data_IF_007284151115
#
_entry.id   IF_007284151115
#
_cell.length_a   1.000
_cell.length_b   1.000
_cell.length_c   1.000
_cell.angle_alpha   90.00
_cell.angle_beta   90.00
_cell.angle_gamma   90.00
#
_symmetry.space_group_name_H-M   'P 1'
#
loop_
_entity.id
_entity.type
_entity.pdbx_description
1 polymer ?
#
# COMPACT_ATOMS: atom_id res chain seq x y z
N UNK A 1 53.89 -31.88 45.07
CA UNK A 1 53.38 -31.26 45.71
C UNK A 1 53.26 -29.59 45.21
N UNK A 2 52.32 -29.37 45.10
CA UNK A 2 52.26 -27.43 44.71
C UNK A 2 52.47 -27.55 43.60
N UNK A 3 51.78 -27.13 42.54
CA UNK A 3 51.25 -25.72 41.91
C UNK A 3 49.42 -26.63 41.11
N UNK A 4 48.61 -26.26 41.78
CA UNK A 4 47.06 -26.25 41.06
C UNK A 4 46.97 -25.03 41.74
N UNK A 5 46.14 -23.92 40.92
CA UNK A 5 45.11 -22.87 41.22
C UNK A 5 45.67 -21.94 40.64
N UNK A 6 45.02 -21.38 39.11
CA UNK A 6 44.64 -20.07 38.45
C UNK A 6 44.15 -20.58 37.68
N UNK A 7 42.93 -20.89 36.77
CA UNK A 7 42.54 -21.12 35.54
C UNK A 7 41.28 -20.58 35.75
N UNK A 8 40.64 -19.68 36.08
CA UNK A 8 38.69 -19.37 36.15
C UNK A 8 38.99 -17.57 35.98
N UNK A 9 38.98 -17.34 34.78
CA UNK A 9 38.19 -15.87 34.92
C UNK A 9 38.72 -15.41 33.56
N UNK A 10 37.97 -15.96 32.47
CA UNK A 10 37.74 -15.21 30.67
C UNK A 10 36.37 -15.74 30.57
N UNK A 11 35.60 -14.65 30.67
CA UNK A 11 34.56 -14.36 30.60
C UNK A 11 34.52 -14.53 29.12
N UNK A 12 33.49 -15.73 28.53
CA UNK A 12 33.06 -15.65 26.96
C UNK A 12 32.43 -14.33 26.66
N UNK A 13 32.90 -13.29 26.29
CA UNK A 13 32.39 -12.11 25.38
C UNK A 13 32.10 -13.03 23.84
N UNK A 14 30.67 -13.54 24.19
CA UNK A 14 30.31 -13.79 22.79
C UNK A 14 30.16 -12.77 21.68
N UNK A 15 31.40 -12.60 20.92
CA UNK A 15 30.94 -11.44 19.54
C UNK A 15 30.34 -12.52 18.89
N UNK A 16 28.98 -11.76 18.74
CA UNK A 16 28.11 -11.81 17.68
C UNK A 16 28.27 -11.37 16.26
N UNK A 17 29.40 -12.08 15.06
CA UNK A 17 29.43 -11.23 14.17
C UNK A 17 28.46 -11.07 13.52
N UNK A 18 28.36 -9.72 13.74
CA UNK A 18 27.67 -8.49 12.05
C UNK A 18 27.99 -8.63 11.13
N UNK A 19 27.33 -9.05 9.86
CA UNK A 19 27.51 -8.74 8.56
C UNK A 19 27.58 -7.43 8.56
N UNK A 20 29.03 -6.97 8.09
CA UNK A 20 29.23 -5.65 7.56
C UNK A 20 28.55 -4.45 7.70
N UNK A 21 29.29 -4.21 8.96
CA UNK A 21 29.05 -2.16 9.95
C UNK A 21 28.34 -1.59 9.95
N UNK A 22 26.61 -1.90 9.44
CA UNK A 22 25.42 -1.24 9.53
C UNK A 22 25.34 -0.93 11.00
N UNK A 23 25.42 0.20 11.97
CA UNK A 23 25.53 0.47 12.91
C UNK A 23 23.56 0.85 13.16
N UNK A 24 23.15 0.00 14.32
CA UNK A 24 21.51 0.10 14.39
C UNK A 24 20.94 1.56 14.78
N UNK A 25 20.04 1.94 14.17
CA UNK A 25 19.79 3.10 14.72
C UNK A 25 17.79 3.02 15.38
N UNK A 26 18.19 4.00 16.02
CA UNK A 26 16.21 3.53 16.91
C UNK A 26 15.56 4.72 16.18
N UNK A 27 14.17 4.28 15.09
CA UNK A 27 13.71 4.58 14.05
C UNK A 27 12.01 4.74 14.53
N UNK A 28 11.31 5.92 15.04
CA UNK A 28 10.13 6.42 15.37
C UNK A 28 9.67 6.51 13.73
N UNK A 29 8.33 5.50 13.28
CA UNK A 29 7.53 5.78 12.23
C UNK A 29 6.04 6.18 12.78
N UNK A 30 6.00 7.71 12.44
CA UNK A 30 4.45 8.27 12.14
C UNK A 30 3.73 8.28 11.22
N UNK A 31 3.07 6.87 11.23
CA UNK A 31 1.88 6.35 10.07
C UNK A 31 0.76 6.21 10.64
N UNK A 32 -0.18 7.25 10.35
CA UNK A 32 -1.93 6.71 10.45
C UNK A 32 -2.79 5.45 10.10
N UNK A 33 -2.37 4.93 8.88
CA UNK A 33 -2.61 3.92 8.14
C UNK A 33 -0.99 2.92 8.10
N UNK A 34 -1.94 1.88 9.00
CA UNK A 34 -0.93 0.30 9.04
C UNK A 34 -1.79 -0.50 9.32
N UNK A 35 -0.59 -2.04 9.34
CA UNK A 35 -1.72 -3.34 9.63
C UNK A 35 -2.58 -3.29 10.25
N UNK A 36 -3.62 -4.06 10.64
CA UNK A 36 -4.06 -4.86 9.37
C UNK A 36 -5.06 -3.84 8.51
N UNK A 37 -4.90 -2.49 8.27
CA UNK A 37 -5.63 -1.73 7.62
C UNK A 37 -5.80 -1.99 6.21
N UNK A 38 -6.75 -2.16 4.83
CA UNK A 38 -6.12 -2.71 3.92
C UNK A 38 -6.26 -1.55 2.86
N UNK A 39 -5.00 -0.20 3.12
CA UNK A 39 -4.96 0.09 2.25
C UNK A 39 -3.06 0.28 1.29
N UNK A 40 -2.90 0.99 0.26
CA UNK A 40 -1.24 0.59 -0.55
C UNK A 40 -0.72 1.17 0.39
N UNK A 41 -0.42 2.17 1.40
CA UNK A 41 0.03 2.61 2.19
C UNK A 41 -0.18 1.80 3.52
N UNK A 42 -0.78 1.43 4.20
CA UNK A 42 -0.63 0.52 5.27
C UNK A 42 0.27 -0.59 5.11
N UNK A 43 0.28 -1.30 3.50
CA UNK A 43 1.23 -2.19 2.73
C UNK A 43 2.80 -1.90 3.20
N UNK A 44 2.58 -0.35 2.24
CA UNK A 44 3.64 0.22 1.88
C UNK A 44 4.51 0.10 3.38
N UNK A 45 4.02 1.44 4.51
CA UNK A 45 4.78 1.22 5.70
C UNK A 45 5.17 -0.04 6.55
N UNK A 46 4.02 -0.86 6.42
CA UNK A 46 4.59 -2.07 6.65
C UNK A 46 5.62 -3.02 6.58
N UNK A 47 5.42 -3.57 5.04
CA UNK A 47 6.99 -3.83 4.51
C UNK A 47 8.36 -2.84 4.54
N UNK A 48 8.49 -1.70 4.78
CA UNK A 48 9.09 -0.90 5.10
C UNK A 48 10.08 -1.13 6.20
N UNK A 49 8.99 -0.96 7.17
CA UNK A 49 9.44 -0.94 8.74
C UNK A 49 9.56 -2.28 9.14
N UNK A 50 9.20 -3.37 8.52
CA UNK A 50 9.66 -4.89 9.10
C UNK A 50 10.81 -5.16 8.08
N UNK A 51 11.40 -3.93 6.67
CA UNK A 51 12.48 -4.35 6.45
C UNK A 51 13.57 -3.40 6.91
N UNK A 52 13.28 -2.51 7.60
CA UNK A 52 14.37 -2.09 8.65
C UNK A 52 14.33 -2.94 9.89
N UNK A 53 13.53 -2.91 10.21
CA UNK A 53 13.52 -4.45 11.70
C UNK A 53 14.93 -5.43 11.47
N UNK A 54 14.56 -6.05 10.05
CA UNK A 54 15.29 -6.73 9.66
C UNK A 54 16.68 -6.78 9.20
N UNK A 55 16.69 -5.50 9.02
CA UNK A 55 18.03 -5.19 8.96
C UNK A 55 18.83 -4.78 10.47
N UNK A 56 18.01 -4.76 11.47
CA UNK A 56 19.14 -4.99 12.98
C UNK A 56 18.68 -3.24 13.60
N UNK A 57 17.74 -2.90 12.87
CA UNK A 57 17.25 -1.25 13.16
C UNK A 57 15.83 -1.33 14.20
N UNK A 58 16.00 -0.63 15.57
CA UNK A 58 15.62 -0.59 16.43
C UNK A 58 14.23 0.06 15.84
N UNK A 59 13.04 -0.30 15.68
CA UNK A 59 11.89 0.76 15.06
C UNK A 59 10.61 0.34 15.84
N UNK A 60 10.30 1.48 15.83
CA UNK A 60 8.74 1.69 16.90
C UNK A 60 8.06 2.25 15.45
N UNK A 61 6.72 2.02 15.77
CA UNK A 61 5.31 3.01 14.66
C UNK A 61 4.22 2.84 15.84
N UNK A 62 4.02 4.17 15.35
CA UNK A 62 3.14 5.13 16.02
C UNK A 62 1.88 5.20 14.99
N UNK A 63 1.19 4.51 15.40
CA UNK A 63 -0.39 4.32 14.21
C UNK A 63 -1.61 4.83 15.23
N UNK A 64 -2.59 4.68 14.17
CA UNK A 64 -3.98 4.55 14.70
C UNK A 64 -4.52 2.86 15.42
N UNK A 65 -5.15 3.08 16.43
CA UNK A 65 -6.04 1.57 16.91
C UNK A 65 -6.98 1.26 16.05
N UNK A 66 -7.05 -0.15 15.57
CA UNK A 66 -7.68 -0.71 14.89
C UNK A 66 -8.81 -0.27 15.17
N UNK A 67 -9.72 -0.32 14.13
CA UNK A 67 -11.35 0.01 13.79
C UNK A 67 -12.25 -1.53 14.62
N UNK A 68 -13.30 -1.32 15.28
CA UNK A 68 -14.14 -2.53 15.98
C UNK A 68 -14.35 -3.11 14.55
N UNK A 69 -13.76 -4.43 14.43
CA UNK A 69 -14.30 -5.20 13.36
C UNK A 69 -13.28 -5.51 12.27
N UNK A 70 -11.98 -5.08 12.50
CA UNK A 70 -10.90 -5.57 12.12
C UNK A 70 -10.28 -7.05 13.15
N UNK A 71 -10.23 -7.68 11.69
CA UNK A 71 -9.50 -8.94 12.39
C UNK A 71 -7.95 -8.37 12.90
N UNK A 72 -7.68 -9.03 14.18
CA UNK A 72 -6.44 -8.46 14.98
C UNK A 72 -5.32 -9.71 14.15
N UNK A 73 -4.86 -9.22 13.60
CA UNK A 73 -2.86 -9.69 13.44
C UNK A 73 -2.15 -9.56 13.76
N UNK A 74 -1.16 -10.26 14.08
CA UNK A 74 -0.10 -10.32 15.06
C UNK A 74 0.65 -9.34 14.08
N UNK A 75 1.14 -8.20 15.00
CA UNK A 75 2.42 -7.47 14.75
C UNK A 75 3.71 -7.88 13.96
N UNK A 76 4.20 -7.35 13.15
CA UNK A 76 5.62 -7.91 12.34
C UNK A 76 6.94 -8.16 13.48
N UNK A 77 7.38 -9.18 13.04
CA UNK A 77 7.98 -9.45 13.90
C UNK A 77 9.72 -8.31 14.11
N UNK A 78 10.28 -8.20 15.14
CA UNK A 78 10.96 -7.08 15.53
C UNK A 78 10.72 -5.77 15.43
N UNK A 79 9.47 -5.66 15.09
CA UNK A 79 8.62 -4.10 15.41
C UNK A 79 7.95 -4.19 17.24
N UNK A 80 8.24 -2.55 17.13
CA UNK A 80 7.09 -2.23 18.24
C UNK A 80 5.96 -1.31 18.01
N UNK A 81 4.68 -2.02 17.99
CA UNK A 81 3.65 -1.21 17.70
C UNK A 81 2.35 -0.46 18.83
N UNK A 82 2.76 0.95 18.66
CA UNK A 82 2.41 1.66 19.50
C UNK A 82 0.78 2.32 18.87
N UNK A 83 -0.34 1.45 19.00
CA UNK A 83 -1.54 1.89 18.99
C UNK A 83 -2.21 3.38 19.83
N UNK A 84 -2.80 3.95 18.90
CA UNK A 84 -3.54 5.23 19.85
C UNK A 84 -5.05 5.29 19.25
N UNK A 85 -5.76 5.74 19.87
CA UNK A 85 -7.33 5.87 19.77
C UNK A 85 -7.61 7.45 19.61
N UNK A 86 -8.34 8.20 19.10
CA UNK A 86 -8.73 9.18 19.01
C UNK A 86 -9.07 9.85 20.02
N UNK A 87 -9.33 11.04 20.47
CA UNK A 87 -9.51 11.60 22.19
C UNK A 87 -10.62 12.90 21.61
N UNK A 88 -11.23 12.38 22.66
CA UNK A 88 -12.51 13.83 22.53
C UNK A 88 -13.91 13.11 22.36
N UNK A 89 -14.72 14.12 21.60
CA UNK A 89 -15.89 13.77 21.04
C UNK A 89 -16.08 12.51 19.72
N UNK A 90 -14.68 12.07 19.44
CA UNK A 90 -14.88 10.55 18.49
C UNK A 90 -14.56 9.61 19.29
N UNK A 91 -14.46 9.75 20.58
CA UNK A 91 -14.20 8.39 21.45
C UNK A 91 -15.42 8.26 21.81
N UNK A 92 -16.42 9.53 21.62
CA UNK A 92 -17.80 9.19 22.05
C UNK A 92 -18.32 8.41 20.86
N UNK A 93 -18.46 8.61 20.36
CA UNK A 93 -18.77 8.52 18.89
C UNK A 93 -18.19 7.05 18.31
N UNK A 94 -17.22 6.66 18.42
CA UNK A 94 -16.38 5.49 18.18
C UNK A 94 -17.16 4.68 18.94
N UNK A 95 -17.12 4.73 20.47
CA UNK A 95 -18.19 4.23 21.69
C UNK A 95 -19.33 3.88 21.29
N UNK A 96 -20.14 5.20 20.89
CA UNK A 96 -21.72 4.74 20.73
C UNK A 96 -21.84 3.90 19.15
N UNK A 97 -20.65 3.96 18.12
CA UNK A 97 -20.73 2.87 17.03
C UNK A 97 -20.87 1.74 17.11
N UNK A 98 -19.87 1.46 18.25
CA UNK A 98 -19.65 -0.10 18.89
C UNK A 98 -20.77 -0.83 19.64
N UNK A 99 -21.39 0.14 20.73
CA UNK A 99 -22.58 -0.02 21.30
C UNK A 99 -23.52 -0.65 19.91
N UNK A 100 -24.36 0.26 19.64
CA UNK A 100 -25.16 0.20 18.36
C UNK A 100 -24.55 -1.06 17.44
N UNK A 101 -23.25 -0.93 16.79
CA UNK A 101 -23.18 -2.26 15.97
C UNK A 101 -23.61 -3.65 16.98
N UNK A 102 -22.63 -3.41 18.28
CA UNK A 102 -23.14 -4.59 19.01
C UNK A 102 -24.38 -4.90 19.38
N UNK A 103 -25.17 -4.21 19.93
CA UNK A 103 -26.62 -4.79 19.69
C UNK A 103 -27.81 -4.42 18.58
N UNK A 104 -27.03 -4.53 17.45
CA UNK A 104 -27.32 -5.06 15.75
C UNK A 104 -26.94 -6.16 15.90
N UNK A 105 -25.85 -7.29 16.37
CA UNK A 105 -25.66 -8.51 16.62
C UNK A 105 -26.67 -9.15 17.21
N UNK A 106 -26.49 -8.27 18.25
CA UNK A 106 -27.22 -9.05 19.55
C UNK A 106 -29.17 -9.33 19.02
N UNK A 107 -29.51 -8.70 18.19
CA UNK A 107 -31.07 -8.63 17.54
C UNK A 107 -31.18 -9.68 16.73
N UNK A 108 -29.62 -9.46 15.81
CA UNK A 108 -29.69 -10.82 14.98
C UNK A 108 -29.25 -12.10 15.08
N UNK A 109 -29.05 -11.79 16.16
CA UNK A 109 -29.23 -13.60 16.89
C UNK A 109 -30.11 -14.15 16.97
N UNK A 110 -31.38 -12.98 18.00
CA UNK A 110 -32.55 -13.50 18.34
C UNK A 110 -33.66 -13.56 17.28
N UNK A 111 -33.05 -13.16 16.00
CA UNK A 111 -34.12 -13.38 15.19
C UNK A 111 -33.70 -14.61 13.61
N UNK A 112 -31.96 -15.76 14.28
CA UNK A 112 -31.98 -16.82 13.28
C UNK A 112 -32.62 -18.06 14.53
N UNK A 113 -32.66 -17.81 15.82
CA UNK A 113 -33.28 -19.05 16.72
C UNK A 113 -34.46 -19.22 16.21
N UNK A 114 -35.37 -18.85 15.48
CA UNK A 114 -36.86 -19.22 15.14
C UNK A 114 -37.11 -20.21 13.81
N UNK A 115 -36.06 -20.63 13.45
CA UNK A 115 -36.51 -21.33 12.08
C UNK A 115 -34.92 -22.25 11.45
N UNK A 116 -35.05 -23.37 11.80
CA UNK A 116 -34.30 -24.78 10.72
C UNK A 116 -34.29 -24.59 9.06
N UNK A 117 -33.39 -24.50 8.84
CA UNK A 117 -33.44 -25.14 7.30
C UNK A 117 -32.51 -26.16 7.58
N UNK A 118 -32.90 -27.26 6.14
CA UNK A 118 -32.16 -28.39 6.15
C UNK A 118 -30.95 -27.66 5.50
N UNK A 119 -30.08 -28.88 5.36
CA UNK A 119 -28.11 -28.05 4.80
C UNK A 119 -28.40 -28.24 2.94
N UNK A 120 -28.51 -27.47 2.42
CA UNK A 120 -28.11 -27.01 1.37
C UNK A 120 -27.04 -26.21 1.19
N UNK A 121 -26.15 -26.35 0.16
CA UNK A 121 -24.51 -25.92 -0.24
C UNK A 121 -24.67 -24.22 -0.25
N UNK A 122 -24.52 -23.24 0.72
CA UNK A 122 -24.58 -22.39 0.48
C UNK A 122 -23.42 -21.92 0.78
N UNK A 123 -22.67 -21.76 -0.59
CA UNK A 123 -21.91 -20.59 -0.97
C UNK A 123 -21.52 -19.38 0.00
N UNK A 124 -20.39 -19.47 0.93
CA UNK A 124 -19.91 -18.25 1.77
C UNK A 124 -19.45 -16.90 0.38
N UNK A 125 -20.84 -16.37 0.16
CA UNK A 125 -20.47 -14.58 0.14
C UNK A 125 -20.15 -14.13 1.22
N UNK A 126 -19.49 -13.59 1.16
CA UNK A 126 -18.78 -12.73 2.21
C UNK A 126 -19.43 -11.34 1.98
N UNK A 127 -20.20 -10.80 2.88
CA UNK A 127 -21.38 -9.84 3.08
C UNK A 127 -20.36 -8.19 2.70
N UNK A 128 -20.44 -8.07 1.17
CA UNK A 128 -20.16 -6.59 0.53
C UNK A 128 -20.59 -5.74 2.01
N UNK A 129 -19.82 -4.56 1.82
CA UNK A 129 -20.76 -3.61 2.52
C UNK A 129 -21.28 -2.30 1.80
N UNK A 130 -23.00 -3.22 1.40
CA UNK A 130 -23.68 -2.78 0.91
C UNK A 130 -24.02 -1.70 1.71
N UNK A 131 -24.61 -0.63 1.08
CA UNK A 131 -25.18 0.84 1.75
C UNK A 131 -26.55 0.20 2.27
N UNK A 132 -26.34 -0.50 3.57
CA UNK A 132 -27.78 -1.19 4.45
C UNK A 132 -28.18 0.23 4.52
N UNK A 133 -29.40 0.58 3.98
CA UNK A 133 -30.73 1.87 4.26
C UNK A 133 -30.23 2.40 5.69
N UNK A 134 -29.76 3.11 5.76
CA UNK A 134 -29.34 3.96 7.61
C UNK A 134 -30.94 4.26 7.83
N UNK A 135 -30.59 3.98 8.84
CA UNK A 135 -32.27 4.92 9.49
C UNK A 135 -32.17 5.91 9.44
N UNK A 136 -33.17 7.02 9.87
CA UNK A 136 -32.69 8.22 10.15
C UNK A 136 -32.19 9.09 10.65
N UNK A 137 -32.30 8.35 12.31
CA UNK A 137 -31.22 8.88 13.07
C UNK A 137 -29.49 8.43 12.40
N UNK A 138 -29.45 7.41 11.64
CA UNK A 138 -27.89 7.23 11.50
C UNK A 138 -27.50 7.58 10.26
N UNK A 139 -28.59 8.30 9.10
CA UNK A 139 -28.49 9.03 8.71
C UNK A 139 -27.84 10.61 8.93
N UNK A 140 -29.16 11.31 10.10
CA UNK A 140 -28.25 12.35 10.56
C UNK A 140 -27.07 12.30 11.09
N UNK A 141 -26.49 11.33 11.85
CA UNK A 141 -25.25 11.11 12.45
C UNK A 141 -24.07 10.72 11.42
N UNK A 142 -24.29 10.49 10.18
CA UNK A 142 -23.16 10.07 9.18
C UNK A 142 -23.23 11.30 8.27
N UNK A 143 -24.23 12.15 8.29
CA UNK A 143 -24.37 13.87 7.64
C UNK A 143 -23.76 14.47 8.72
N UNK A 144 -23.80 14.41 10.13
CA UNK A 144 -23.38 15.16 10.85
C UNK A 144 -21.57 14.75 11.36
N UNK A 145 -20.91 14.09 10.64
CA UNK A 145 -20.08 13.15 10.82
C UNK A 145 -19.40 13.94 9.76
N UNK A 146 -19.91 13.29 8.48
CA UNK A 146 -19.64 14.37 7.20
C UNK A 146 -19.48 15.94 6.94
N UNK A 147 -20.26 16.40 7.87
CA UNK A 147 -20.34 18.36 8.12
C UNK A 147 -18.87 18.56 9.11
N UNK A 148 -18.67 17.73 9.65
CA UNK A 148 -17.91 17.94 10.97
C UNK A 148 -16.34 17.78 9.97
N UNK A 149 -16.37 16.66 9.24
CA UNK A 149 -15.04 16.10 8.37
C UNK A 149 -14.66 17.04 7.21
N UNK A 150 -15.94 17.42 6.82
CA UNK A 150 -15.61 18.04 5.92
C UNK A 150 -14.80 19.94 6.19
N UNK A 151 -14.91 19.82 7.46
CA UNK A 151 -14.30 21.38 8.20
C UNK A 151 -13.02 20.97 8.92
N UNK A 152 -12.38 19.66 8.70
CA UNK A 152 -11.28 19.62 9.30
C UNK A 152 -10.27 19.45 8.17
N UNK A 153 -8.82 20.70 8.14
CA UNK A 153 -7.96 20.00 7.25
C UNK A 153 -7.48 19.18 7.51
N UNK A 154 -6.56 18.33 6.86
CA UNK A 154 -7.16 17.95 5.42
C UNK A 154 -8.60 17.25 5.54
N UNK A 155 -8.27 16.17 6.65
CA UNK A 155 -9.44 15.15 6.76
C UNK A 155 -9.84 15.26 7.87
N UNK A 156 -10.97 14.24 7.89
CA UNK A 156 -10.91 14.01 9.93
C UNK A 156 -10.06 12.83 10.70
N UNK A 157 -8.87 12.18 9.73
CA UNK A 157 -8.57 11.48 10.58
C UNK A 157 -7.18 12.35 10.78
N UNK A 158 -6.85 13.81 10.94
CA UNK A 158 -5.93 14.39 11.48
C UNK A 158 -6.53 14.63 13.05
N UNK A 159 -7.62 14.50 13.56
CA UNK A 159 -7.98 14.23 14.68
C UNK A 159 -7.48 13.17 15.58
N UNK A 160 -6.81 12.24 14.84
CA UNK A 160 -5.68 11.22 15.57
C UNK A 160 -4.79 11.90 16.07
N UNK A 161 -3.80 12.62 15.43
CA UNK A 161 -2.58 13.52 15.60
C UNK A 161 -2.87 13.91 17.42
N UNK A 162 -3.67 14.42 17.84
CA UNK A 162 -3.77 15.39 19.22
C UNK A 162 -3.23 14.03 20.45
N UNK A 163 -4.04 12.75 20.84
CA UNK A 163 -3.84 11.66 20.99
C UNK A 163 -2.22 10.89 20.49
N UNK A 164 -1.97 10.81 19.09
CA UNK A 164 -0.89 10.67 18.80
C UNK A 164 0.15 11.39 19.21
N UNK A 165 0.67 12.49 19.35
CA UNK A 165 1.58 12.93 19.70
C UNK A 165 1.72 13.27 21.19
N UNK A 166 0.81 13.32 21.98
CA UNK A 166 0.91 12.90 23.69
C UNK A 166 1.80 11.48 23.86
N UNK A 167 1.55 10.67 23.22
CA UNK A 167 2.53 9.28 23.25
C UNK A 167 3.52 9.41 22.42
N UNK A 168 3.95 9.81 21.37
CA UNK A 168 5.03 10.37 20.56
C UNK A 168 5.90 11.08 21.73
N UNK A 169 5.51 12.26 22.03
CA UNK A 169 6.56 12.75 23.11
C UNK A 169 7.19 11.96 24.62
N UNK A 170 6.06 11.11 24.78
CA UNK A 170 6.87 9.89 25.57
C UNK A 170 7.82 8.78 25.00
N UNK A 171 7.57 8.85 24.14
CA UNK A 171 8.22 7.72 23.35
C UNK A 171 9.89 8.75 23.11
N UNK A 172 9.89 9.33 22.25
CA UNK A 172 10.79 10.62 22.18
C UNK A 172 11.57 10.45 23.87
N UNK A 173 10.53 10.82 24.64
CA UNK A 173 11.66 11.19 25.94
C UNK A 173 12.21 9.71 26.91
N UNK A 174 11.73 8.35 26.46
CA UNK A 174 11.79 7.50 27.11
C UNK A 174 13.16 6.35 26.13
N UNK A 175 13.23 6.76 24.82
CA UNK A 175 13.45 5.95 24.22
C UNK A 175 14.63 6.63 23.27
N UNK A 176 14.80 8.12 23.21
CA UNK A 176 15.24 8.70 22.71
C UNK A 176 15.40 8.14 20.86
N UNK A 177 14.78 8.62 19.92
CA UNK A 177 15.16 7.88 18.30
C UNK A 177 16.07 9.15 17.31
N UNK A 178 16.24 8.41 16.74
CA UNK A 178 17.45 9.58 16.01
C UNK A 178 17.15 9.78 14.85
N UNK A 179 15.74 8.98 14.47
CA UNK A 179 14.78 10.27 13.18
C UNK A 179 13.74 9.59 13.82
N UNK A 180 12.90 10.35 12.55
CA UNK A 180 11.03 10.28 12.81
C UNK A 180 10.99 10.20 11.41
N UNK A 181 10.35 9.06 10.99
CA UNK A 181 9.08 9.14 9.57
C UNK A 181 7.72 9.46 9.28
N UNK A 182 7.82 10.22 8.89
CA UNK A 182 6.49 10.36 8.44
C UNK A 182 5.67 9.96 7.24
N UNK A 183 4.82 9.40 7.47
CA UNK A 183 4.27 8.91 6.39
C UNK A 183 3.22 9.42 6.07
N UNK A 184 3.14 9.60 4.43
CA UNK A 184 1.99 10.38 4.04
C UNK A 184 1.38 8.60 2.72
N UNK A 185 0.32 8.43 2.16
CA UNK A 185 -0.98 8.92 2.93
C UNK A 185 -1.45 8.52 3.97
N UNK A 186 -2.60 8.92 4.80
CA UNK A 186 -2.91 10.43 5.00
C UNK A 186 -1.73 11.28 5.59
N UNK A 187 -2.13 12.63 5.42
CA UNK A 187 -1.36 13.89 5.84
C UNK A 187 -1.35 13.36 7.22
N UNK A 188 -1.89 13.19 7.87
CA UNK A 188 -1.94 12.85 9.30
C UNK A 188 -0.76 12.42 9.64
N UNK A 189 -0.05 11.38 9.22
CA UNK A 189 1.46 10.99 9.46
C UNK A 189 2.98 11.96 9.12
N UNK A 190 2.56 12.46 8.31
CA UNK A 190 3.45 13.79 8.27
C UNK A 190 3.15 15.19 9.33
N UNK A 191 2.25 15.01 9.35
CA UNK A 191 1.74 16.30 10.36
C UNK A 191 2.52 15.98 11.78
N UNK A 192 2.26 14.55 12.04
CA UNK A 192 2.08 14.04 13.52
C UNK A 192 4.19 14.36 13.79
N UNK A 193 4.60 13.87 12.65
CA UNK A 193 6.04 13.51 12.53
C UNK A 193 6.51 15.00 12.47
N UNK A 194 6.37 16.11 11.82
CA UNK A 194 6.64 17.21 11.61
C UNK A 194 6.39 18.07 13.14
N UNK A 195 5.28 17.76 13.16
CA UNK A 195 5.14 18.54 14.89
C UNK A 195 6.22 18.03 15.78
N UNK A 196 6.33 16.13 16.58
CA UNK A 196 7.57 15.81 17.05
C UNK A 196 8.74 16.29 16.43
N UNK A 197 9.46 16.74 15.20
CA UNK A 197 10.95 16.66 15.23
C UNK A 197 10.52 18.39 15.64
N UNK A 198 9.56 18.98 15.54
CA UNK A 198 10.22 20.70 15.83
C UNK A 198 10.20 20.55 17.30
N UNK A 199 9.71 19.98 18.20
CA UNK A 199 9.61 19.73 19.58
C UNK A 199 10.63 19.15 20.02
N UNK A 200 11.29 17.93 19.31
CA UNK A 200 12.43 17.33 20.06
C UNK A 200 13.67 18.00 18.94
N UNK A 201 13.93 18.10 18.37
CA UNK A 201 14.88 18.64 17.29
C UNK A 201 15.50 17.27 16.77
N UNK A 202 14.72 16.30 16.67
CA UNK A 202 15.02 15.32 16.03
C UNK A 202 14.47 14.79 14.53
N UNK A 203 15.66 15.14 13.42
CA UNK A 203 15.11 15.11 12.36
C UNK A 203 14.56 14.33 11.84
N UNK A 204 13.05 15.16 10.40
CA UNK A 204 12.27 13.84 10.42
C UNK A 204 12.54 13.30 9.15
N UNK A 205 12.18 12.10 7.73
CA UNK A 205 12.22 12.08 7.16
C UNK A 205 11.01 11.85 6.51
N UNK A 206 10.68 13.05 5.36
CA UNK A 206 9.10 12.95 4.98
C UNK A 206 8.80 11.92 3.52
N UNK A 207 8.40 11.13 4.10
CA UNK A 207 7.49 9.67 3.11
C UNK A 207 6.67 9.91 2.67
N UNK A 208 6.45 10.20 1.36
CA UNK A 208 5.47 10.74 0.42
C UNK A 208 5.40 9.73 -0.48
N UNK A 209 3.88 8.91 -0.19
CA UNK A 209 3.15 7.90 -1.29
C UNK A 209 2.14 8.43 -2.49
N UNK A 210 2.02 9.96 -2.58
CA UNK A 210 1.28 10.59 -3.60
C UNK A 210 1.85 11.55 -2.69
N UNK A 211 1.79 13.35 -3.79
CA UNK A 211 1.69 14.45 -2.98
C UNK A 211 0.90 14.67 -2.40
N UNK A 212 0.99 15.72 -1.59
CA UNK A 212 -0.04 16.27 -0.42
C UNK A 212 -1.02 16.72 -1.43
N UNK A 213 -0.82 17.58 -2.37
CA UNK A 213 -1.69 18.26 -3.35
C UNK A 213 -1.81 17.55 -4.79
N UNK A 214 -2.87 16.78 -5.14
CA UNK A 214 -3.00 16.33 -5.78
C UNK A 214 -4.62 16.18 -6.87
N UNK A 215 -4.63 15.89 -7.94
CA UNK A 215 -5.65 16.39 -8.86
C UNK A 215 -7.24 15.97 -8.19
N UNK A 216 -6.90 15.29 -7.45
CA UNK A 216 -8.28 14.61 -6.32
C UNK A 216 -8.38 16.02 -5.41
N UNK A 217 -7.42 16.48 -4.54
CA UNK A 217 -7.43 17.29 -3.59
C UNK A 217 -8.55 18.58 -4.07
N UNK A 218 -9.76 18.02 -2.96
CA UNK A 218 -10.58 19.52 -3.20
C UNK A 218 -10.12 20.68 -3.08
N UNK A 219 -11.39 21.58 -4.29
CA UNK A 219 -10.50 23.02 -4.53
C UNK A 219 -10.59 23.61 -3.34
N UNK A 220 -11.36 24.16 -1.87
CA UNK A 220 -11.17 24.68 -0.84
C UNK A 220 -9.61 24.34 -0.25
N UNK A 221 -9.06 23.08 -0.14
CA UNK A 221 -8.12 22.90 0.06
C UNK A 221 -6.67 22.57 -0.55
N UNK A 222 -6.96 23.06 -1.53
CA UNK A 222 -5.80 22.78 -2.83
C UNK A 222 -4.71 23.73 -2.39
N UNK A 223 -5.22 25.18 -2.07
CA UNK A 223 -4.12 26.00 -1.48
C UNK A 223 -3.64 25.35 -0.01
N UNK A 224 -3.93 25.10 0.81
CA UNK A 224 -3.83 24.81 2.03
C UNK A 224 -2.89 23.67 1.61
N UNK A 225 -3.10 22.85 0.78
CA UNK A 225 -2.15 21.18 0.49
C UNK A 225 -1.44 21.68 0.18
N UNK A 226 -1.08 22.51 -0.82
CA UNK A 226 0.38 23.30 -1.08
C UNK A 226 0.88 24.07 -0.64
N UNK A 227 0.29 24.38 0.56
CA UNK A 227 1.38 24.93 1.66
C UNK A 227 1.91 23.94 2.48
N UNK A 228 1.17 22.91 2.57
CA UNK A 228 1.51 22.40 3.82
C UNK A 228 2.71 21.73 2.76
N UNK A 229 2.86 20.94 1.91
CA UNK A 229 3.75 20.24 0.84
C UNK A 229 4.80 20.93 0.99
N UNK A 230 4.96 22.43 0.86
CA UNK A 230 6.16 23.06 0.41
C UNK A 230 6.59 23.70 2.10
N UNK A 231 5.80 23.29 2.90
CA UNK A 231 6.40 23.43 4.19
C UNK A 231 7.67 22.05 4.96
N UNK A 232 6.30 21.28 4.50
CA UNK A 232 7.40 19.44 4.27
C UNK A 232 8.12 19.50 3.70
N UNK A 233 8.81 19.91 2.58
CA UNK A 233 9.56 19.62 1.44
C UNK A 233 10.69 20.84 1.98
N UNK A 234 10.41 21.85 2.91
CA UNK A 234 11.45 22.66 3.57
C UNK A 234 12.20 22.07 4.56
N UNK A 235 11.21 21.38 5.69
CA UNK A 235 11.41 21.37 6.82
C UNK A 235 12.05 19.73 7.43
N UNK A 236 12.20 19.22 6.29
CA UNK A 236 12.55 17.75 6.47
C UNK A 236 13.58 17.78 6.18
N UNK A 237 14.25 16.81 7.01
CA UNK A 237 15.51 16.21 6.47
C UNK A 237 15.95 15.81 4.94
N UNK A 238 15.28 14.94 4.52
CA UNK A 238 15.01 14.07 3.11
C UNK A 238 13.73 13.76 3.32
N UNK A 239 13.17 13.73 1.85
CA UNK A 239 12.16 13.26 0.96
C UNK A 239 12.32 12.11 0.24
N UNK A 240 11.25 11.41 0.81
CA UNK A 240 11.09 10.08 -0.21
C UNK A 240 10.21 10.42 -0.87
N UNK A 241 9.84 9.71 -2.24
CA UNK A 241 8.95 9.62 -3.00
C UNK A 241 8.37 8.22 -3.85
N UNK A 242 7.66 7.95 -4.26
CA UNK A 242 7.71 6.44 -5.33
C UNK A 242 8.00 6.88 -6.71
N UNK A 243 7.95 8.00 -7.35
CA UNK A 243 8.60 7.83 -9.06
C UNK A 243 9.66 9.36 -9.03
N UNK A 244 9.97 9.33 -10.00
CA UNK A 244 10.69 10.07 -10.60
C UNK A 244 10.23 11.35 -11.55
N UNK A 245 8.89 10.59 -11.57
CA UNK A 245 7.91 12.04 -12.25
C UNK A 245 7.57 12.60 -11.14
N UNK A 246 7.19 11.61 -9.55
CA UNK A 246 7.01 12.61 -8.37
C UNK A 246 7.91 13.51 -8.37
N UNK A 247 9.14 13.13 -8.08
CA UNK A 247 10.51 13.86 -7.82
C UNK A 247 10.51 15.40 -8.28
N UNK A 248 10.54 15.03 -9.47
CA UNK A 248 10.29 16.52 -10.67
C UNK A 248 9.09 17.58 -10.29
N UNK A 249 8.08 17.01 -10.31
CA UNK A 249 6.93 17.37 -9.55
C UNK A 249 6.96 18.47 -8.28
N UNK A 250 7.87 17.96 -7.02
CA UNK A 250 8.19 18.70 -6.24
C UNK A 250 9.00 19.67 -6.60
N UNK A 251 10.40 19.52 -7.23
CA UNK A 251 11.49 20.70 -7.75
C UNK A 251 10.62 21.44 -8.53
N UNK A 252 9.64 20.84 -9.42
CA UNK A 252 8.97 22.04 -9.33
C UNK A 252 8.17 22.63 -8.85
N UNK A 253 7.32 22.36 -7.97
CA UNK A 253 6.14 22.89 -7.36
C UNK A 253 7.20 24.53 -6.19
N UNK A 254 8.01 23.39 -6.13
CA UNK A 254 8.83 24.31 -4.51
C UNK A 254 10.56 24.50 -5.04
N UNK A 255 10.49 24.56 -6.18
CA UNK A 255 11.99 25.09 -6.54
C UNK A 255 13.13 24.65 -5.65
N UNK A 256 14.32 24.72 -6.30
CA UNK A 256 15.57 24.45 -5.14
C UNK A 256 15.94 25.03 -3.73
N UNK A 257 16.22 24.25 -2.74
CA UNK A 257 16.44 24.76 -1.12
C UNK A 257 15.32 23.43 -0.48
N UNK A 258 14.55 22.81 -1.37
CA UNK A 258 13.72 21.34 -0.90
C UNK A 258 14.51 20.71 -0.26
N UNK A 259 14.54 20.01 0.63
CA UNK A 259 15.52 18.22 1.29
C UNK A 259 15.66 17.54 0.51
N UNK A 260 16.66 17.12 0.10
CA UNK A 260 17.07 15.89 -0.33
C UNK A 260 16.01 15.12 -0.91
N UNK A 261 16.04 14.52 -2.47
CA UNK A 261 14.68 13.75 -2.78
C UNK A 261 15.49 12.37 -3.06
N UNK A 262 14.75 11.02 -2.15
CA UNK A 262 15.24 10.13 -2.75
C UNK A 262 13.71 9.13 -3.41
N UNK A 263 14.02 8.68 -4.78
CA UNK A 263 12.49 7.71 -5.05
C UNK A 263 12.85 6.38 -4.42
N UNK A 264 12.12 6.16 -3.87
CA UNK A 264 11.76 4.52 -3.10
C UNK A 264 10.35 4.20 -3.53
N UNK A 265 10.07 3.37 -4.73
CA UNK A 265 8.65 2.91 -5.27
C UNK A 265 8.01 1.94 -4.75
N UNK A 266 6.70 1.65 -4.54
CA UNK A 266 6.76 0.37 -4.78
C UNK A 266 7.45 -0.37 -4.82
N UNK A 267 6.81 -1.82 -4.08
CA UNK A 267 7.36 -3.26 -4.05
C UNK A 267 6.73 -4.48 -4.25
N UNK A 268 7.18 -5.56 -4.20
CA UNK A 268 6.77 -6.92 -3.98
C UNK A 268 7.20 -7.60 -3.02
N UNK A 269 6.97 -8.29 -2.08
CA UNK A 269 8.10 -9.13 -1.22
C UNK A 269 8.48 -10.69 -2.35
N UNK A 270 9.34 -10.90 -1.24
CA UNK A 270 10.02 -12.49 -1.92
C UNK A 270 9.51 -13.40 -1.04
N UNK A 271 9.38 -14.38 -2.21
CA UNK A 271 8.40 -15.26 -1.54
C UNK A 271 9.22 -16.50 -1.50
N UNK A 272 9.71 -17.41 -0.49
CA UNK A 272 10.72 -18.13 -0.18
C UNK A 272 10.04 -19.57 0.87
N UNK A 273 10.23 -20.74 -0.07
CA UNK A 273 11.56 -20.79 -1.05
C UNK A 273 10.22 -20.43 -2.40
N UNK A 274 11.06 -20.46 -3.54
CA UNK A 274 10.69 -20.05 -4.52
C UNK A 274 9.31 -21.06 -5.04
N UNK A 275 8.10 -20.54 -5.48
CA UNK A 275 6.76 -21.17 -5.20
C UNK A 275 6.93 -21.75 -6.77
N UNK A 276 6.52 -22.89 -6.67
CA UNK A 276 6.63 -23.59 -8.22
C UNK A 276 6.25 -23.12 -9.54
N UNK A 277 7.14 -23.34 -10.29
CA UNK A 277 6.42 -23.02 -12.02
C UNK A 277 5.15 -23.44 -11.55
N UNK A 278 4.24 -22.63 -11.96
CA UNK A 278 2.20 -22.69 -12.52
C UNK A 278 2.73 -23.18 -14.13
N UNK A 279 2.00 -24.32 -14.44
CA UNK A 279 1.88 -24.75 -15.40
C UNK A 279 0.93 -23.81 -16.15
N UNK A 280 0.99 -23.38 -17.42
CA UNK A 280 -0.23 -22.44 -17.81
C UNK A 280 -0.84 -23.62 -18.54
N UNK A 281 -2.23 -23.49 -18.41
CA UNK A 281 -2.94 -24.48 -19.61
C UNK A 281 -3.07 -23.80 -20.86
N UNK A 282 -3.11 -25.25 -21.61
CA UNK A 282 -3.36 -25.84 -23.19
C UNK A 282 -4.27 -24.61 -23.67
N UNK A 283 -5.46 -24.29 -23.36
CA UNK A 283 -5.93 -23.23 -23.41
C UNK A 283 -5.75 -21.83 -24.04
N UNK A 284 -7.29 -21.26 -24.04
CA UNK A 284 -7.26 -19.56 -24.36
C UNK A 284 -6.58 -18.76 -23.67
N UNK A 285 -6.19 -17.46 -23.79
CA UNK A 285 -5.31 -16.67 -23.03
C UNK A 285 -5.91 -16.66 -21.97
N UNK A 286 -5.43 -16.63 -20.79
CA UNK A 286 -5.89 -15.97 -19.16
C UNK A 286 -5.89 -14.99 -19.37
N UNK A 287 -5.94 -13.53 -18.67
CA UNK A 287 -5.58 -12.48 -18.17
C UNK A 287 -6.98 -12.55 -16.56
N UNK A 288 -5.72 -11.95 -15.88
CA UNK A 288 -5.95 -11.40 -14.87
C UNK A 288 -5.77 -9.78 -14.53
N UNK A 289 -6.76 -9.26 -13.51
CA UNK A 289 -7.08 -8.01 -12.72
C UNK A 289 -6.83 -8.14 -11.78
N UNK A 290 -6.12 -7.16 -11.00
CA UNK A 290 -6.68 -7.89 -9.83
C UNK A 290 -5.92 -5.74 -8.63
N UNK A 291 -7.35 -5.52 -8.16
CA UNK A 291 -7.14 -4.34 -7.71
C UNK A 291 -8.61 -3.22 -8.02
N UNK A 292 -8.12 -1.68 -7.06
CA UNK A 292 -9.52 -1.39 -7.23
C UNK A 292 -9.76 -0.52 -8.27
N UNK A 293 -10.89 -0.34 -8.95
CA UNK A 293 -11.05 0.65 -10.13
C UNK A 293 -11.91 2.03 -9.59
N UNK A 294 -10.51 3.20 -10.00
CA UNK A 294 -10.97 3.95 -9.98
C UNK A 294 -12.02 4.97 -10.93
N UNK A 295 -12.03 6.30 -11.15
CA UNK A 295 -13.00 7.04 -11.92
C UNK A 295 -11.57 7.45 -12.72
N UNK A 296 -10.76 7.48 -12.82
CA UNK A 296 -9.44 7.97 -13.82
C UNK A 296 -9.10 6.42 -14.23
N UNK A 297 -9.23 5.51 -14.25
CA UNK A 297 -9.10 4.08 -14.98
C UNK A 297 -10.27 2.94 -15.85
N UNK A 298 -10.00 3.45 -16.67
CA UNK A 298 -11.82 3.20 -17.88
C UNK A 298 -11.20 1.66 -18.17
N UNK A 299 -12.14 0.88 -17.43
CA UNK A 299 -11.76 -0.83 -18.10
C UNK A 299 -12.68 -1.12 -19.50
N UNK A 300 -13.62 -0.31 -19.96
CA UNK A 300 -14.57 -0.54 -20.24
C UNK A 300 -13.60 -0.83 -21.87
N UNK A 301 -13.01 -0.24 -22.48
CA UNK A 301 -11.98 -0.77 -23.80
C UNK A 301 -11.27 -2.07 -23.54
N UNK A 302 -10.90 -2.34 -22.35
CA UNK A 302 -9.98 -3.13 -21.98
C UNK A 302 -11.52 -4.94 -22.46
N UNK A 303 -12.68 -4.58 -21.67
CA UNK A 303 -14.02 -5.58 -21.42
C UNK A 303 -14.51 -5.78 -23.20
N UNK A 304 -14.82 -4.59 -23.87
CA UNK A 304 -14.68 -4.62 -24.87
C UNK A 304 -13.88 -5.26 -26.07
N UNK A 305 -12.84 -5.23 -25.97
CA UNK A 305 -11.60 -6.14 -26.78
C UNK A 305 -11.66 -7.49 -26.32
N UNK A 306 -11.69 -7.67 -24.85
CA UNK A 306 -11.52 -9.25 -24.25
C UNK A 306 -13.14 -10.25 -24.95
N UNK A 307 -14.01 -9.27 -25.11
CA UNK A 307 -15.32 -9.78 -25.75
C UNK A 307 -15.23 -9.83 -27.16
N UNK A 308 -14.60 -9.26 -28.19
CA UNK A 308 -14.59 -9.40 -29.14
C UNK A 308 -13.20 -10.33 -29.63
N UNK A 309 -12.65 -10.72 -28.70
CA UNK A 309 -11.63 -11.78 -28.94
C UNK A 309 -11.55 -13.06 -28.71
N UNK A 310 -12.28 -13.80 -29.31
CA UNK A 310 -12.10 -15.31 -29.12
C UNK A 310 -11.00 -16.09 -28.39
N UNK A 311 -11.64 -16.82 -27.60
CA UNK A 311 -10.08 -17.30 -26.91
C UNK A 311 -9.61 -16.60 -25.74
N UNK A 312 -9.91 -15.88 -25.62
CA UNK A 312 -9.05 -14.84 -24.77
C UNK A 312 -10.58 -14.94 -23.02
N UNK A 313 -9.85 -14.85 -22.04
CA UNK A 313 -10.76 -14.65 -20.85
C UNK A 313 -10.45 -13.72 -19.71
N UNK A 314 -10.91 -12.99 -19.11
CA UNK A 314 -10.56 -12.02 -17.91
C UNK A 314 -10.91 -12.45 -16.62
N UNK A 315 -10.14 -12.59 -15.97
CA UNK A 315 -10.65 -12.99 -14.48
C UNK A 315 -10.03 -11.07 -13.89
N UNK A 316 -11.01 -10.87 -12.68
CA UNK A 316 -11.22 -9.69 -12.02
C UNK A 316 -11.17 -9.92 -10.52
N UNK A 317 -10.33 -9.68 -9.78
CA UNK A 317 -10.12 -9.09 -8.71
C UNK A 317 -10.14 -7.80 -7.55
N UNK A 318 -10.84 -8.10 -6.61
CA UNK A 318 -10.93 -6.80 -6.13
C UNK A 318 -12.75 -6.18 -5.14
N UNK A 319 -12.19 -5.32 -4.78
CA UNK A 319 -13.49 -4.55 -3.38
C UNK A 319 -14.59 -4.22 -4.32
N UNK A 320 -15.10 -4.37 -5.62
CA UNK A 320 -16.04 -3.92 -5.99
C UNK A 320 -16.25 -3.87 -7.88
N UNK A 321 -16.75 -3.90 -8.59
CA UNK A 321 -16.93 -3.16 -10.25
C UNK A 321 -17.75 -2.39 -10.03
N UNK A 322 -17.25 -1.56 -11.27
CA UNK A 322 -18.13 -0.33 -11.58
C UNK A 322 -19.26 -0.97 -12.73
N UNK A 323 -20.40 -0.22 -12.34
CA UNK A 323 -21.61 -0.68 -12.88
C UNK A 323 -21.84 -1.43 -14.25
N UNK A 324 -21.29 -0.78 -15.30
CA UNK A 324 -21.22 -1.44 -16.64
C UNK A 324 -20.47 -2.43 -16.71
N UNK A 325 -19.22 -2.67 -15.67
CA UNK A 325 -18.25 -4.13 -15.58
C UNK A 325 -19.84 -5.46 -14.93
N UNK A 326 -20.16 -4.91 -14.11
CA UNK A 326 -20.72 -5.77 -13.15
C UNK A 326 -21.75 -6.53 -13.88
N UNK A 327 -22.60 -5.16 -15.32
CA UNK A 327 -23.11 -6.20 -16.21
C UNK A 327 -22.87 -6.74 -17.08
N UNK A 328 -21.95 -6.52 -17.77
CA UNK A 328 -21.07 -7.20 -18.36
C UNK A 328 -20.63 -8.19 -18.29
N UNK A 329 -19.94 -8.59 -16.69
CA UNK A 329 -20.02 -9.81 -16.49
C UNK A 329 -20.79 -10.42 -16.26
N UNK A 330 -21.89 -9.98 -15.75
CA UNK A 330 -23.23 -10.81 -15.42
C UNK A 330 -23.71 -11.74 -16.98
N UNK A 331 -23.40 -10.73 -18.11
CA UNK A 331 -24.32 -11.12 -19.54
C UNK A 331 -23.02 -12.05 -19.83
N UNK A 332 -21.91 -12.03 -19.72
CA UNK A 332 -20.59 -12.90 -20.18
C UNK A 332 -20.09 -13.71 -19.33
N UNK A 333 -20.37 -14.57 -18.61
CA UNK A 333 -20.09 -15.38 -17.19
C UNK A 333 -18.76 -16.32 -17.68
N UNK A 334 -18.18 -16.35 -18.77
CA UNK A 334 -17.47 -17.31 -19.24
C UNK A 334 -16.20 -17.00 -20.05
N UNK A 335 -16.41 -15.60 -19.99
CA UNK A 335 -15.50 -14.79 -20.48
C UNK A 335 -14.84 -13.79 -19.67
N UNK A 336 -15.91 -12.94 -18.75
CA UNK A 336 -15.36 -12.19 -17.82
C UNK A 336 -16.02 -12.62 -16.49
N UNK A 337 -14.76 -13.15 -15.87
CA UNK A 337 -14.95 -13.41 -14.23
C UNK A 337 -14.82 -12.74 -13.17
N UNK A 338 -15.76 -12.29 -12.20
CA UNK A 338 -15.71 -11.64 -10.97
C UNK A 338 -15.36 -12.40 -9.88
N UNK A 339 -14.11 -12.54 -9.52
CA UNK A 339 -13.59 -13.22 -8.17
C UNK A 339 -13.80 -12.73 -7.05
N UNK A 340 -14.66 -11.35 -6.68
CA UNK A 340 -14.99 -10.49 -5.51
C UNK A 340 -13.36 -10.30 -4.80
N UNK A 341 -13.61 -9.60 -3.74
CA UNK A 341 -12.50 -9.48 -3.11
C UNK A 341 -11.86 -10.72 -2.52
N UNK A 342 -9.91 -10.97 -2.97
CA UNK A 342 -9.41 -11.89 -2.10
C UNK A 342 -8.71 -11.23 -1.26
N UNK A 343 -8.11 -12.26 0.16
CA UNK A 343 -7.22 -11.64 0.79
C UNK A 343 -5.72 -11.69 0.00
N UNK A 344 -4.41 -11.72 0.60
CA UNK A 344 -3.33 -10.82 0.02
C UNK A 344 -2.59 -12.21 -0.46
N UNK A 345 -2.82 -13.26 -0.09
CA UNK A 345 -2.29 -14.73 -0.29
C UNK A 345 -3.02 -15.71 -1.54
N UNK A 346 -4.12 -15.22 -1.49
CA UNK A 346 -5.04 -15.69 -2.69
C UNK A 346 -5.53 -14.44 -4.06
N UNK A 347 -4.83 -13.67 -3.77
CA UNK A 347 -4.82 -12.46 -4.92
C UNK A 347 -2.84 -12.85 -5.53
N UNK A 348 -2.17 -12.93 -4.67
CA UNK A 348 -0.61 -13.48 -5.21
C UNK A 348 -1.17 -15.18 -6.23
N UNK A 349 -1.98 -16.40 -5.66
CA UNK A 349 -2.20 -16.76 -6.22
C UNK A 349 -2.98 -17.25 -7.80
N UNK A 350 -3.75 -16.37 -7.73
CA UNK A 350 -4.79 -15.62 -8.83
C UNK A 350 -3.41 -15.28 -9.97
N UNK A 351 -3.02 -13.81 -9.33
CA UNK A 351 -2.05 -13.42 -10.17
C UNK A 351 -0.91 -14.39 -11.00
N UNK A 352 -0.29 -15.55 -10.33
CA UNK A 352 0.66 -16.41 -10.38
C UNK A 352 -0.06 -17.51 -11.85
N UNK A 353 -1.31 -17.59 -11.27
CA UNK A 353 -2.74 -18.27 -12.72
C UNK A 353 -2.38 -17.80 -13.95
N UNK A 354 -2.54 -16.67 -14.07
CA UNK A 354 -2.65 -15.73 -15.05
C UNK A 354 -1.28 -16.50 -16.00
N UNK A 355 -1.82 -16.13 -17.78
CA UNK A 355 -0.90 -15.91 -18.51
C UNK A 355 -0.34 -14.45 -18.48
N UNK A 356 -1.13 -13.56 -18.50
CA UNK A 356 -1.02 -12.55 -18.48
C UNK A 356 -1.98 -11.39 -18.00
N UNK A 357 -0.95 -10.59 -16.64
CA UNK A 357 -1.68 -9.90 -16.10
C UNK A 357 -1.91 -8.45 -16.87
N UNK A 358 -2.79 -7.80 -16.32
CA UNK A 358 -3.32 -6.48 -17.04
C UNK A 358 -3.42 -5.46 -15.57
N UNK A 359 -2.88 -4.43 -16.19
CA UNK A 359 -3.03 -2.84 -15.55
C UNK A 359 -2.73 -2.12 -16.42
N UNK A 360 -4.31 -1.20 -15.61
CA UNK A 360 -5.20 -0.23 -16.41
C UNK A 360 -4.15 0.61 -15.86
N UNK A 361 -3.06 2.39 -16.66
CA UNK A 361 -2.91 3.39 -16.03
C UNK A 361 -3.71 4.29 -15.65
N UNK A 362 -2.87 5.09 -15.07
CA UNK A 362 -3.56 6.21 -13.99
C UNK A 362 -3.79 7.76 -15.24
N UNK A 363 -4.63 7.82 -15.85
CA UNK A 363 -5.06 8.72 -16.78
C UNK A 363 -4.52 10.46 -16.08
N UNK A 364 -4.02 11.20 -16.71
CA UNK A 364 -3.78 12.18 -16.48
C UNK A 364 -2.67 12.78 -14.84
N UNK A 365 -2.46 11.44 -14.34
CA UNK A 365 -1.55 11.21 -13.17
C UNK A 365 0.62 11.06 -13.28
N UNK A 366 1.06 11.28 -12.14
CA UNK A 366 2.71 11.19 -11.62
C UNK A 366 2.43 9.45 -11.58
N UNK A 367 1.67 9.14 -10.61
CA UNK A 367 1.83 8.06 -10.44
C UNK A 367 2.14 6.56 -10.51
N UNK A 368 2.82 6.06 -9.82
CA UNK A 368 2.90 4.88 -10.84
C UNK A 368 2.03 3.94 -9.91
N UNK A 369 0.91 3.35 -10.79
CA UNK A 369 0.06 1.94 -10.03
C UNK A 369 0.41 1.28 -9.31
N UNK A 370 0.36 1.41 -8.18
CA UNK A 370 1.10 0.16 -7.37
C UNK A 370 1.17 -1.13 -7.42
N UNK A 371 0.13 -1.85 -7.90
CA UNK A 371 -0.05 -3.11 -8.67
C UNK A 371 1.16 -3.50 -9.56
N UNK A 372 1.11 -2.59 -10.47
CA UNK A 372 2.68 -2.80 -11.60
C UNK A 372 3.88 -3.25 -10.99
N UNK A 373 3.93 -2.60 -10.10
CA UNK A 373 5.12 -2.88 -9.07
C UNK A 373 5.37 -4.73 -8.65
N UNK A 374 3.69 -4.49 -7.68
CA UNK A 374 3.50 -5.86 -7.12
C UNK A 374 3.60 -7.43 -8.13
N UNK A 375 3.53 -6.90 -9.65
CA UNK A 375 2.98 -7.83 -10.36
C UNK A 375 4.75 -8.23 -10.98
N UNK A 376 5.34 -7.46 -10.74
CA UNK A 376 6.99 -8.01 -11.42
C UNK A 376 7.18 -8.89 -10.73
N UNK A 377 7.02 -9.22 -9.42
CA UNK A 377 7.10 -10.33 -8.55
C UNK A 377 6.82 -11.85 -9.04
N UNK A 378 5.53 -11.22 -9.43
CA UNK A 378 4.82 -13.06 -9.71
C UNK A 378 5.18 -13.80 -10.79
N UNK A 379 6.42 -13.34 -11.56
CA UNK A 379 7.06 -13.97 -13.04
C UNK A 379 5.76 -14.11 -13.91
N UNK A 380 4.89 -13.47 -14.29
CA UNK A 380 4.18 -13.12 -15.59
C UNK A 380 3.85 -12.21 -16.22
N UNK A 381 4.19 -12.20 -17.46
CA UNK A 381 4.05 -10.41 -18.19
C UNK A 381 3.01 -9.87 -17.98
N UNK A 382 2.97 -8.32 -17.93
CA UNK A 382 1.94 -7.45 -17.58
C UNK A 382 1.97 -6.55 -19.03
N UNK A 383 0.16 -6.85 -18.83
CA UNK A 383 0.04 -6.01 -20.36
C UNK A 383 -0.64 -4.69 -19.76
N UNK A 384 0.28 -3.47 -19.85
CA UNK A 384 -0.47 -2.53 -19.43
C UNK A 384 -0.81 -1.64 -20.59
N UNK A 385 -2.20 -0.93 -19.91
CA UNK A 385 -3.12 -0.57 -20.97
C UNK A 385 -2.96 1.16 -20.40
N UNK A 386 -2.02 1.83 -21.66
CA UNK A 386 -1.79 3.37 -21.59
C UNK A 386 -2.67 4.37 -21.60
N UNK A 387 -2.99 4.99 -20.57
CA UNK A 387 -4.16 6.27 -20.52
C UNK A 387 -3.73 7.05 -21.63
N UNK A 388 -2.68 7.58 -21.62
CA UNK A 388 -2.30 8.86 -22.56
C UNK A 388 -0.60 8.68 -22.91
N UNK A 389 -0.32 9.17 -24.19
CA UNK A 389 1.69 9.44 -24.03
C UNK A 389 2.49 9.56 -23.28
N UNK A 390 1.48 10.56 -22.27
CA UNK A 390 2.87 11.22 -20.95
C UNK A 390 3.04 10.04 -19.61
N UNK A 391 2.07 9.01 -20.13
CA UNK A 391 2.36 7.93 -18.80
C UNK A 391 3.34 7.57 -18.00
N UNK A 392 3.81 7.60 -17.29
CA UNK A 392 5.59 7.55 -16.38
C UNK A 392 5.58 5.95 -16.23
N UNK A 393 4.35 5.15 -15.83
CA UNK A 393 4.43 3.82 -15.55
C UNK A 393 4.80 3.25 -17.52
N UNK A 394 4.40 3.50 -18.55
CA UNK A 394 4.59 3.03 -19.58
C UNK A 394 5.98 2.45 -20.08
N UNK A 395 7.39 3.88 -19.56
CA UNK A 395 8.11 3.16 -19.67
C UNK A 395 9.32 2.42 -19.09
N UNK A 396 8.46 1.83 -17.83
CA UNK A 396 8.67 0.83 -16.76
C UNK A 396 8.59 -0.50 -17.49
N UNK A 397 7.62 -0.44 -18.29
CA UNK A 397 7.70 -1.67 -18.84
C UNK A 397 7.96 -1.82 -19.85
N UNK A 398 8.85 -0.80 -20.83
CA UNK A 398 9.27 -0.63 -21.80
C UNK A 398 10.85 -1.26 -21.42
N UNK A 399 11.44 0.08 -20.44
CA UNK A 399 12.53 -0.38 -19.67
C UNK A 399 12.99 -1.75 -19.07
N UNK A 400 11.93 -2.16 -18.53
CA UNK A 400 12.28 -3.25 -17.59
C UNK A 400 12.03 -4.65 -18.39
N UNK A 401 11.44 -4.44 -19.49
CA UNK A 401 11.36 -5.79 -20.87
C UNK A 401 10.35 -6.56 -19.81
N UNK A 402 9.30 -6.28 -19.23
CA UNK A 402 8.40 -6.84 -18.29
C UNK A 402 6.87 -7.74 -18.88
N UNK A 403 6.52 -6.78 -20.46
CA UNK A 403 5.67 -7.05 -20.59
C UNK A 403 5.22 -6.72 -21.60
N UNK A 404 4.02 -6.06 -22.07
CA UNK A 404 3.59 -5.76 -23.08
C UNK A 404 2.88 -4.06 -23.17
N UNK A 405 2.73 -2.97 -24.23
CA UNK A 405 1.91 -1.51 -23.69
C UNK A 405 0.97 -2.03 -25.07
N UNK A 406 -0.05 -1.10 -24.56
CA UNK A 406 -0.97 -0.89 -25.85
C UNK A 406 -1.77 0.65 -25.35
N UNK A 407 -2.44 1.20 -26.16
CA UNK A 407 -3.02 2.09 -25.79
C UNK A 407 -4.69 2.07 -25.17
N UNK A 408 -5.27 2.62 -24.43
CA UNK A 408 -6.72 1.78 -23.60
C UNK A 408 -7.29 2.05 -24.69
N UNK A 409 -7.30 1.48 -25.68
CA UNK A 409 -8.54 1.65 -26.76
C UNK A 409 -8.43 0.32 -27.26
N UNK A 410 -10.21 -0.04 -27.84
CA UNK A 410 -10.23 -1.83 -28.29
C UNK A 410 -10.08 -2.23 -28.88
N UNK A 411 -9.42 -1.38 -30.03
CA UNK A 411 -8.37 -1.73 -31.45
C UNK A 411 -7.47 -2.15 -31.25
N UNK A 412 -6.30 -1.31 -30.19
CA UNK A 412 -5.20 -1.22 -29.54
C UNK A 412 -4.74 -2.83 -28.97
N UNK A 413 -5.65 -2.67 -28.24
CA UNK A 413 -5.85 -3.82 -26.93
C UNK A 413 -6.58 -5.44 -27.79
N UNK A 414 -7.03 -5.45 -28.77
CA UNK A 414 -7.82 -6.68 -29.67
C UNK A 414 -6.82 -6.87 -30.67
N UNK A 415 -5.91 -6.37 -31.09
CA UNK A 415 -4.63 -6.28 -31.94
C UNK A 415 -3.87 -7.04 -31.13
N UNK A 416 -3.51 -6.90 -30.13
CA UNK A 416 -2.64 -7.29 -29.16
C UNK A 416 -2.86 -8.29 -28.37
N UNK A 417 -3.93 -8.66 -27.80
CA UNK A 417 -4.63 -9.83 -27.70
C UNK A 417 -4.52 -11.31 -28.98
N UNK A 418 -5.14 -10.81 -29.77
CA UNK A 418 -4.64 -11.52 -30.89
C UNK A 418 -2.84 -12.45 -31.21
N UNK A 419 -1.82 -10.88 -31.06
CA UNK A 419 -0.75 -11.86 -30.93
C UNK A 419 -0.41 -12.11 -29.92
N UNK A 420 -0.67 -12.19 -28.70
CA UNK A 420 -0.62 -12.73 -27.77
C UNK A 420 -1.27 -14.17 -27.26
N UNK A 421 -2.30 -13.93 -28.15
CA UNK A 421 -3.52 -15.82 -28.08
C UNK A 421 -2.10 -16.31 -29.26
N UNK A 422 -1.49 -15.92 -30.00
CA UNK A 422 -0.62 -16.72 -31.10
C UNK A 422 0.20 -17.02 -30.19
N UNK A 423 1.42 -16.35 -30.09
CA UNK A 423 2.64 -16.64 -29.13
C UNK A 423 2.38 -17.43 -28.09
N UNK A 424 1.05 -17.59 -26.93
CA UNK A 424 0.96 -18.24 -26.03
C UNK A 424 0.71 -20.25 -26.83
N UNK A 425 -0.42 -20.43 -28.26
CA UNK A 425 0.09 -21.06 -29.02
C UNK A 425 1.17 -21.75 -29.76
N UNK A 426 2.36 -20.93 -29.91
CA UNK A 426 3.48 -21.07 -30.25
C UNK A 426 4.46 -21.49 -28.96
N UNK A 427 4.17 -21.18 -27.84
CA UNK A 427 4.66 -21.28 -26.83
C UNK A 427 6.02 -20.17 -26.64
N UNK A 428 5.84 -19.09 -26.69
CA UNK A 428 6.33 -17.88 -27.16
C UNK A 428 6.18 -16.72 -26.26
N UNK A 429 5.28 -16.92 -25.77
CA UNK A 429 4.41 -15.75 -24.41
C UNK A 429 5.58 -15.00 -23.92
N UNK A 430 6.88 -15.73 -23.20
CA UNK A 430 7.92 -15.23 -22.55
C UNK A 430 8.70 -14.71 -23.51
N UNK A 431 8.76 -14.95 -24.50
CA UNK A 431 9.97 -14.54 -25.38
C UNK A 431 10.05 -13.15 -25.22
N UNK A 432 11.47 -12.71 -24.84
CA UNK A 432 12.34 -11.87 -25.10
C UNK A 432 12.34 -10.63 -23.58
N UNK A 433 10.87 -11.28 -22.87
CA UNK A 433 10.62 -10.74 -21.89
C UNK A 433 11.55 -11.27 -20.54
N UNK A 434 12.27 -10.29 -19.07
CA UNK A 434 12.65 -10.60 -18.26
C UNK A 434 11.30 -10.56 -17.21
N UNK A 435 11.35 -11.84 -16.44
CA UNK A 435 10.51 -12.47 -15.83
C UNK A 435 10.85 -12.27 -14.26
N UNK A 436 9.99 -12.64 -13.38
CA UNK A 436 10.63 -13.34 -12.04
C UNK A 436 10.92 -12.58 -10.96
N UNK A 437 11.01 -12.79 -10.08
CA UNK A 437 10.95 -11.43 -9.11
C UNK A 437 12.94 -12.06 -8.51
N UNK A 438 13.77 -12.18 -8.87
CA UNK A 438 15.30 -12.17 -8.66
C UNK A 438 15.55 -11.07 -9.97
N UNK A 439 14.72 -11.03 -11.04
CA UNK A 439 14.75 -10.05 -12.10
C UNK A 439 14.89 -8.28 -12.40
N UNK A 440 14.27 -8.47 -10.88
CA UNK A 440 13.76 -7.54 -10.10
C UNK A 440 13.68 -7.43 -9.05
N UNK A 441 15.25 -7.45 -8.43
CA UNK A 441 14.79 -7.25 -6.90
C UNK A 441 15.33 -6.11 -6.69
N UNK A 442 15.64 -4.79 -7.37
CA UNK A 442 15.80 -3.89 -6.57
C UNK A 442 14.46 -2.87 -6.40
N UNK A 443 13.10 -3.73 -7.31
CA UNK A 443 11.79 -3.56 -6.54
C UNK A 443 11.41 -4.35 -5.35
N UNK A 444 11.96 -5.17 -4.85
CA UNK A 444 11.56 -5.91 -3.58
C UNK A 444 12.12 -5.07 -2.56
N UNK A 445 10.53 -5.22 -1.41
CA UNK A 445 10.55 -4.77 -0.03
C UNK A 445 12.17 -4.78 0.74
N UNK A 446 12.56 -6.05 0.78
CA UNK A 446 13.73 -5.95 1.71
C UNK A 446 15.17 -4.80 0.54
N UNK A 447 15.12 -4.68 -0.33
CA UNK A 447 16.07 -3.68 -1.09
C UNK A 447 15.35 -2.37 -1.01
N UNK A 448 14.36 -1.96 -0.87
CA UNK A 448 13.60 -0.70 -1.20
C UNK A 448 14.23 -0.10 0.20
N UNK A 449 14.11 -0.81 1.80
CA UNK A 449 13.89 -0.86 3.13
C UNK A 449 15.71 -0.47 3.65
N UNK A 450 16.42 -1.11 2.33
CA UNK A 450 18.02 -0.82 2.46
C UNK A 450 18.42 1.00 2.23
N UNK A 451 17.69 0.85 0.95
CA UNK A 451 17.53 2.30 0.66
C UNK A 451 16.98 3.16 1.21
N UNK A 452 15.79 3.01 2.29
CA UNK A 452 15.39 4.21 2.89
C UNK A 452 16.47 4.06 4.75
N UNK A 453 16.79 2.46 4.79
CA UNK A 453 18.22 2.80 5.90
C UNK A 453 19.09 3.86 5.83
N UNK A 454 19.13 3.86 4.35
CA UNK A 454 20.62 5.00 4.15
C UNK A 454 20.04 6.23 3.78
N UNK A 455 18.87 6.68 3.62
CA UNK A 455 18.19 7.72 3.79
C UNK A 455 17.84 8.48 5.15
N UNK A 456 17.45 7.70 6.00
CA UNK A 456 17.16 7.68 7.48
C UNK A 456 18.92 7.97 8.40
N UNK A 457 19.63 7.07 8.07
CA UNK A 457 21.37 7.34 8.16
C UNK A 457 21.30 8.84 8.19
N UNK A 458 21.41 8.96 6.29
CA UNK A 458 22.13 10.82 6.03
C UNK A 458 21.05 11.49 7.08
N UNK A 459 20.14 11.39 6.69
CA UNK A 459 19.20 12.90 7.82
C UNK A 459 19.67 12.61 9.27
N UNK A 460 19.95 11.51 10.15
CA UNK A 460 19.81 11.35 11.63
C UNK A 460 21.91 11.89 11.30
N UNK A 461 22.48 11.99 10.44
CA UNK A 461 24.02 13.00 10.67
C UNK A 461 23.88 14.00 10.66
N UNK A 462 23.06 14.76 9.43
CA UNK A 462 23.07 15.84 9.36
C UNK A 462 22.47 16.80 10.11
N UNK A 463 21.52 16.23 10.88
CA UNK A 463 20.70 16.60 12.46
C UNK A 463 21.71 16.28 13.39
N UNK A 464 22.65 16.24 13.25
CA UNK A 464 24.09 15.48 14.27
C UNK A 464 25.00 16.70 14.14
N UNK A 465 24.70 17.06 12.87
CA UNK A 465 25.79 18.70 12.58
C UNK A 465 25.32 19.87 12.66
N UNK A 466 24.01 20.02 12.97
CA UNK A 466 23.30 21.10 13.32
C UNK A 466 22.58 21.69 14.61
N UNK A 467 22.90 20.55 15.75
CA UNK A 467 22.54 20.63 16.98
C UNK A 467 24.32 20.65 17.32
#
# INVERSE_FOLDING_TARGET
>A
MEQEQDCDRMGSVGQTMTNGGMQAMRILICAHDFQPNPSPQSLRVTQLASGLASLGHDVHVLTRACGAGMRRMEDPPGLQVHRTSPQGVEALIDVTSRVLGHLRRLRRQDAVAGTRPSPQVASQAAPTAGTAALNRKGRAIAWLRSFLDARVFPDGRSRWIGGALRHGRQLISQWSPQVIIGSHEPVAGLLLASALSRESGIPFVAELGDPVLTSYTPERWRAASLELERRVCHEAAAIVVTSEATAALMQERHGPGIAPLSVIPQGFARVEPPLPEVVRSAGGLQLVYTGRFYPFRDPMPLVRAVLASPGCTLTIAGPGLPPELAKACAEHPQVLRFAGSLDHSQAIELQRSADVLVNIGNAGMTQIPGKLLEYLGSGRPVLYLQPDAADPAAAIIGRERCGFLAANEVAAISALLHELLQRKQQGRLDEGLRLGQDAFAEYRWDRLAERLAAVCRDAAMAGQRQA
#
